data_IF_348169844742
#
_entry.id   IF_348169844742
#
_cell.length_a   1.000
_cell.length_b   1.000
_cell.length_c   1.000
_cell.angle_alpha   90.00
_cell.angle_beta   90.00
_cell.angle_gamma   90.00
#
_symmetry.space_group_name_H-M   'P 1'
#
loop_
_entity.id
_entity.type
_entity.pdbx_description
1 polymer ?
#
# COMPACT_ATOMS: atom_id res chain seq x y z
N UNK A 1 -8.05 7.61 32.80
CA UNK A 1 -6.63 8.34 32.35
C UNK A 1 -6.29 6.95 31.09
N UNK A 2 -7.10 6.04 31.41
CA UNK A 2 -6.55 5.10 30.35
C UNK A 2 -6.76 4.79 28.85
N UNK A 3 -8.04 5.43 28.51
CA UNK A 3 -8.65 5.79 27.01
C UNK A 3 -7.78 6.78 26.15
N UNK A 4 -6.74 7.78 26.49
CA UNK A 4 -6.34 8.67 25.99
C UNK A 4 -5.39 7.67 25.55
N UNK A 5 -4.52 7.23 26.06
CA UNK A 5 -3.15 6.55 25.27
C UNK A 5 -3.44 5.27 24.29
N UNK A 6 -5.25 4.84 24.06
CA UNK A 6 -5.22 3.51 23.07
C UNK A 6 -6.14 4.52 21.72
N UNK A 7 -6.48 5.55 22.45
CA UNK A 7 -7.04 6.86 21.21
C UNK A 7 -5.65 6.81 19.38
N UNK A 8 -4.40 7.72 20.60
CA UNK A 8 -3.94 8.00 19.98
C UNK A 8 -3.29 6.78 18.84
N UNK A 9 -2.53 5.72 19.15
CA UNK A 9 -2.01 4.73 18.27
C UNK A 9 -2.77 4.86 17.23
N UNK A 10 -4.09 4.69 17.04
CA UNK A 10 -5.22 3.77 16.01
C UNK A 10 -5.18 5.26 15.07
N UNK A 11 -5.07 6.31 15.25
CA UNK A 11 -5.13 7.66 14.45
C UNK A 11 -3.83 7.81 14.08
N UNK A 12 -2.60 7.49 14.59
CA UNK A 12 -1.50 7.54 14.16
C UNK A 12 -1.04 6.55 12.70
N UNK A 13 -1.92 4.93 13.28
CA UNK A 13 -1.73 3.93 11.91
C UNK A 13 -2.66 4.71 11.01
N UNK A 14 -3.80 4.96 11.02
CA UNK A 14 -4.49 5.48 9.82
C UNK A 14 -3.59 6.35 9.38
N UNK A 15 -3.72 7.72 9.46
CA UNK A 15 -2.86 8.73 9.22
C UNK A 15 -1.52 8.21 8.44
N UNK A 16 -1.00 7.12 8.83
CA UNK A 16 0.67 6.62 8.65
C UNK A 16 -0.13 5.65 7.14
N UNK A 17 -1.32 4.73 6.75
CA UNK A 17 -1.53 4.30 5.95
C UNK A 17 -2.17 5.26 4.87
N UNK A 18 -2.60 6.34 5.15
CA UNK A 18 -3.35 7.29 3.80
C UNK A 18 -2.00 7.92 3.44
N UNK A 19 -1.04 8.18 4.58
CA UNK A 19 0.31 8.55 3.67
C UNK A 19 0.79 7.85 3.01
N UNK A 20 1.25 6.80 3.26
CA UNK A 20 1.96 5.27 2.23
C UNK A 20 1.19 5.28 1.17
N UNK A 21 -0.41 5.41 0.90
CA UNK A 21 -0.99 5.16 -0.25
C UNK A 21 -0.97 6.44 -1.16
N UNK A 22 -0.97 7.39 -0.32
CA UNK A 22 -0.53 8.89 -1.23
C UNK A 22 0.98 8.89 -1.98
N UNK A 23 2.12 8.50 -1.27
CA UNK A 23 3.40 8.11 -1.72
C UNK A 23 3.15 6.65 -3.09
N UNK A 24 3.21 5.95 -3.11
CA UNK A 24 2.45 5.16 -4.34
C UNK A 24 2.64 5.98 -5.45
N UNK A 25 3.58 5.52 -6.28
CA UNK A 25 3.60 5.71 -7.77
C UNK A 25 3.83 5.08 -8.68
N UNK A 26 4.13 5.32 -10.14
CA UNK A 26 3.76 4.29 -11.51
C UNK A 26 5.49 3.98 -11.39
N UNK A 27 5.47 2.72 -11.06
CA UNK A 27 7.32 2.64 -11.36
C UNK A 27 7.76 1.81 -9.51
N UNK A 28 7.40 2.11 -9.02
CA UNK A 28 7.43 1.95 -7.43
C UNK A 28 7.32 0.46 -7.35
N UNK A 29 8.42 -0.02 -6.71
CA UNK A 29 8.23 -1.54 -6.36
C UNK A 29 7.39 -1.79 -4.61
N UNK A 30 6.45 -2.21 -5.06
CA UNK A 30 5.87 -2.94 -3.38
C UNK A 30 5.57 -3.98 -3.18
N UNK A 31 4.89 -4.59 -2.37
CA UNK A 31 4.41 -5.78 -1.64
C UNK A 31 3.08 -5.68 -1.31
N UNK A 32 2.29 -6.45 -1.83
CA UNK A 32 1.06 -6.41 -1.15
C UNK A 32 0.88 -7.40 0.36
N UNK A 33 -0.16 -6.86 0.81
CA UNK A 33 -0.81 -7.53 2.20
C UNK A 33 -1.13 -9.32 2.01
N UNK A 34 -0.81 -10.12 0.73
CA UNK A 34 -0.58 -11.27 0.68
C UNK A 34 0.82 -11.69 0.00
N UNK A 35 1.47 -10.66 0.45
CA UNK A 35 3.00 -11.55 0.49
C UNK A 35 3.56 -11.15 -1.22
N UNK A 36 3.10 -10.65 -2.85
CA UNK A 36 2.96 -10.74 -3.49
C UNK A 36 3.84 -9.25 -4.11
N UNK A 37 4.67 -9.72 -4.56
CA UNK A 37 5.78 -8.47 -5.43
C UNK A 37 5.55 -8.20 -6.54
N UNK A 38 5.82 -6.67 -6.79
CA UNK A 38 5.20 -6.17 -8.30
C UNK A 38 5.65 -4.57 -8.37
N UNK A 39 5.57 -4.30 -9.27
CA UNK A 39 5.83 -2.81 -9.93
C UNK A 39 4.18 -2.35 -10.46
N UNK A 40 4.23 -1.14 -9.68
CA UNK A 40 3.12 -0.20 -9.94
C UNK A 40 3.30 -0.28 -11.46
N UNK A 41 2.00 -0.03 -12.07
CA UNK A 41 1.98 0.43 -13.88
C UNK A 41 0.74 0.96 -13.74
N UNK A 42 -0.32 1.39 -13.00
CA UNK A 42 -1.33 2.11 -12.93
C UNK A 42 -1.95 2.05 -11.32
N UNK A 43 -1.93 3.77 -11.19
CA UNK A 43 -2.79 3.60 -9.96
C UNK A 43 -4.36 4.53 -10.12
N UNK A 44 -5.25 3.83 -9.63
CA UNK A 44 -6.53 4.50 -9.21
C UNK A 44 -6.95 4.84 -8.22
N UNK A 45 -8.00 5.43 -8.25
CA UNK A 45 -8.38 5.93 -6.90
C UNK A 45 -8.86 4.15 -5.76
N UNK A 46 -9.31 3.44 -5.96
CA UNK A 46 -9.62 2.42 -5.31
C UNK A 46 -8.73 0.89 -5.44
N UNK A 47 -8.30 0.97 -6.31
CA UNK A 47 -7.60 0.11 -6.72
C UNK A 47 -5.46 0.62 -7.88
N UNK A 48 -4.62 -0.61 -7.42
CA UNK A 48 -3.80 -0.41 -8.30
C UNK A 48 -3.39 -2.02 -9.27
N UNK A 49 -3.00 -1.40 -10.02
CA UNK A 49 -2.27 -2.35 -11.39
C UNK A 49 -1.12 -2.50 -10.91
N UNK A 50 -0.64 -3.90 -10.49
CA UNK A 50 0.73 -4.49 -10.37
C UNK A 50 1.16 -5.13 -11.48
N UNK A 51 2.61 -5.30 -12.33
CA UNK A 51 3.28 -6.04 -12.58
C UNK A 51 3.87 -7.23 -12.38
N UNK A 52 3.35 -8.42 -11.74
CA UNK A 52 4.32 -9.27 -11.11
C UNK A 52 5.51 -10.32 -11.81
N UNK A 53 6.57 -10.63 -11.23
CA UNK A 53 7.66 -10.96 -11.82
C UNK A 53 6.93 -11.66 -13.05
N UNK A 54 6.01 -12.94 -13.21
CA UNK A 54 5.84 -13.96 -14.27
C UNK A 54 5.66 -12.67 -15.63
N UNK A 55 5.02 -11.62 -15.31
CA UNK A 55 5.00 -10.50 -16.46
C UNK A 55 3.68 -10.55 -16.92
N UNK A 56 2.29 -11.36 -15.94
CA UNK A 56 0.94 -11.60 -15.85
C UNK A 56 0.86 -9.83 -15.24
N UNK A 57 0.09 -9.12 -15.29
CA UNK A 57 -0.76 -7.96 -14.80
C UNK A 57 -1.64 -8.02 -13.66
N UNK A 58 -1.94 -7.51 -12.67
CA UNK A 58 -3.52 -8.00 -11.81
C UNK A 58 -3.59 -6.51 -10.84
N UNK A 59 -4.56 -6.13 -10.69
CA UNK A 59 -5.62 -5.56 -9.77
C UNK A 59 -5.83 -5.79 -8.31
N UNK A 60 -4.90 -4.80 -7.92
CA UNK A 60 -5.32 -5.12 -6.24
C UNK A 60 -6.04 -4.11 -5.70
N UNK A 61 -6.68 -3.83 -4.56
CA UNK A 61 -7.33 -3.23 -4.01
C UNK A 61 -5.99 -2.03 -3.11
N UNK A 62 -6.12 -0.64 -3.33
CA UNK A 62 -5.04 0.25 -2.58
C UNK A 62 -5.01 0.04 -1.34
N UNK A 63 -5.61 0.00 -0.35
CA UNK A 63 -5.70 -0.72 0.76
C UNK A 63 -4.59 -1.82 1.26
N UNK A 64 -4.53 -2.86 0.01
CA UNK A 64 -4.11 -3.80 0.64
C UNK A 64 -2.40 -4.21 0.01
N UNK A 65 -2.30 -2.82 -0.48
CA UNK A 65 -0.73 -2.46 -0.24
C UNK A 65 -0.05 -2.34 1.12
N UNK A 66 0.42 -3.54 1.42
CA UNK A 66 1.32 -3.22 2.72
C UNK A 66 2.32 -2.02 2.60
N UNK A 67 3.26 -1.82 1.72
CA UNK A 67 4.12 -1.17 1.47
C UNK A 67 5.10 -1.10 0.49
N UNK A 68 6.06 0.37 -0.07
CA UNK A 68 6.66 0.69 -0.49
C UNK A 68 7.92 -0.35 -0.38
N UNK A 69 8.74 -0.71 -1.27
CA UNK A 69 10.54 -1.70 -1.28
C UNK A 69 11.27 -0.66 -2.38
N UNK A 70 11.84 0.06 -1.44
CA UNK A 70 13.14 0.44 -1.82
C UNK A 70 14.05 -0.70 -2.00
N UNK A 71 14.86 -0.57 -3.20
CA UNK A 71 16.14 -1.68 -3.72
C UNK A 71 17.25 -1.28 -2.35
#
# INVERSE_FOLDING_TARGET
MMYFLMIRPQRKRQKEHQQLMEELKRGDRVITAGGVYGVIETISDDSVVIKVESGATMRVARNSVAGKREK
#
